data_IF_280903434338
#
_entry.id   IF_280903434338
#
_cell.length_a   1.000
_cell.length_b   1.000
_cell.length_c   1.000
_cell.angle_alpha   90.00
_cell.angle_beta   90.00
_cell.angle_gamma   90.00
#
_symmetry.space_group_name_H-M   'P 1'
#
loop_
_entity.id
_entity.type
_entity.pdbx_description
1 polymer ?
#
# COMPACT_ATOMS: atom_id res chain seq x y z
N UNK A 1 -12.64 22.97 -17.90
CA UNK A 1 -12.06 21.67 -17.57
C UNK A 1 -11.81 21.48 -16.42
N UNK A 2 -12.68 20.87 -15.59
CA UNK A 2 -12.81 20.52 -14.13
C UNK A 2 -11.66 19.54 -14.12
N UNK A 3 -10.31 19.84 -13.51
CA UNK A 3 -9.53 18.13 -13.50
C UNK A 3 -10.50 17.24 -12.47
N UNK A 4 -10.15 15.88 -12.99
CA UNK A 4 -10.90 14.88 -12.35
C UNK A 4 -9.90 14.79 -10.88
N UNK A 5 -10.37 14.28 -9.73
CA UNK A 5 -9.91 14.07 -8.87
C UNK A 5 -9.06 12.92 -9.08
N UNK A 6 -7.72 13.19 -8.39
CA UNK A 6 -6.59 12.13 -8.43
C UNK A 6 -6.07 11.30 -7.21
N UNK A 7 -6.72 9.95 -7.50
CA UNK A 7 -6.00 8.78 -6.08
C UNK A 7 -5.27 8.28 -6.35
N UNK A 8 -4.06 8.29 -5.64
CA UNK A 8 -2.69 6.90 -5.96
C UNK A 8 -3.00 5.94 -4.88
N UNK A 9 -3.20 4.85 -5.36
CA UNK A 9 -3.68 3.64 -4.30
C UNK A 9 -2.10 2.97 -4.47
N UNK A 10 -1.30 2.60 -3.08
CA UNK A 10 -0.81 1.29 -2.75
C UNK A 10 -1.13 0.03 -3.23
N UNK A 11 -0.33 -0.64 -3.26
CA UNK A 11 -0.13 -2.19 -2.98
C UNK A 11 0.11 -3.11 -2.03
N UNK A 12 1.18 -3.11 -1.49
CA UNK A 12 1.90 -4.15 -0.46
C UNK A 12 1.12 -3.06 0.92
N UNK A 13 0.40 -4.05 1.86
CA UNK A 13 -0.11 -3.68 2.76
C UNK A 13 -1.07 -2.54 2.95
N UNK A 14 -1.50 -1.91 1.31
CA UNK A 14 -2.78 -1.29 1.50
C UNK A 14 -4.22 -2.63 0.57
N UNK A 15 -3.87 -3.11 -0.24
CA UNK A 15 -4.51 -4.14 -1.09
C UNK A 15 -4.24 -5.87 -1.09
N UNK A 16 -2.68 -5.90 -1.24
CA UNK A 16 -2.12 -7.45 -1.00
C UNK A 16 -1.42 -7.24 0.58
N UNK A 17 -1.88 -8.32 1.32
CA UNK A 17 -1.49 -8.52 2.59
C UNK A 17 0.27 -9.82 1.92
N UNK A 18 0.72 -9.05 1.47
CA UNK A 18 2.50 -9.76 1.15
C UNK A 18 3.43 -9.87 2.12
N UNK A 19 2.82 -9.23 3.65
CA UNK A 19 3.81 -9.71 4.69
C UNK A 19 3.24 -11.01 5.12
N UNK A 20 1.91 -11.38 5.43
CA UNK A 20 1.72 -12.57 5.40
C UNK A 20 1.70 -13.91 5.07
N UNK A 21 2.43 -13.34 3.64
CA UNK A 21 3.40 -14.49 2.67
C UNK A 21 4.14 -14.54 2.48
N UNK A 22 4.89 -13.61 3.03
CA UNK A 22 6.30 -13.19 3.89
C UNK A 22 6.71 -13.92 5.15
N UNK A 23 5.91 -14.14 6.09
CA UNK A 23 5.84 -14.42 7.62
C UNK A 23 5.75 -16.18 7.15
N UNK A 24 5.02 -16.40 6.19
CA UNK A 24 4.72 -18.62 5.76
C UNK A 24 5.94 -18.22 5.08
N UNK A 25 6.80 -17.88 4.43
CA UNK A 25 8.20 -17.60 3.84
C UNK A 25 9.40 -17.83 4.61
N UNK A 26 9.16 -16.91 5.67
CA UNK A 26 10.38 -16.65 6.64
C UNK A 26 10.53 -18.05 7.99
N UNK A 27 8.91 -18.12 8.17
CA UNK A 27 8.72 -18.83 9.16
C UNK A 27 9.35 -20.90 9.15
N UNK A 28 9.61 -20.96 7.67
CA UNK A 28 9.67 -22.19 7.11
C UNK A 28 11.19 -22.33 7.24
N UNK A 29 12.18 -21.32 6.90
CA UNK A 29 13.28 -20.99 7.38
C UNK A 29 14.60 -20.51 7.83
N UNK A 30 13.72 -19.58 8.80
CA UNK A 30 14.11 -18.96 10.04
C UNK A 30 13.67 -19.23 11.39
N UNK A 31 13.10 -18.13 12.22
CA UNK A 31 12.63 -18.40 13.49
C UNK A 31 11.21 -18.04 13.04
N UNK A 32 9.96 -18.96 13.91
CA UNK A 32 8.84 -18.45 13.45
C UNK A 32 8.67 -16.41 13.72
N UNK A 33 7.72 -16.00 13.22
CA UNK A 33 7.76 -14.52 14.03
C UNK A 33 6.14 -14.74 13.78
N UNK A 34 5.21 -13.87 14.64
CA UNK A 34 3.74 -13.21 14.20
C UNK A 34 3.40 -12.24 13.76
N UNK A 35 2.57 -11.89 13.10
CA UNK A 35 2.28 -10.52 12.61
C UNK A 35 1.90 -9.72 13.74
N UNK A 36 1.76 -10.23 15.06
CA UNK A 36 1.18 -9.24 16.20
C UNK A 36 2.70 -8.95 16.59
N UNK A 37 3.83 -9.58 16.45
CA UNK A 37 4.90 -8.88 17.12
C UNK A 37 5.32 -8.35 16.13
N UNK A 38 4.94 -7.27 14.96
CA UNK A 38 5.13 -6.76 13.88
C UNK A 38 4.72 -4.89 14.45
N UNK A 39 5.53 -4.05 15.07
CA UNK A 39 5.05 -3.16 15.76
C UNK A 39 5.71 -1.68 15.22
N UNK A 40 6.48 -1.82 14.23
CA UNK A 40 7.46 -1.33 13.42
C UNK A 40 7.72 -1.47 12.02
N UNK A 41 7.70 -0.40 11.15
CA UNK A 41 8.11 -0.14 9.80
C UNK A 41 9.40 -1.12 9.33
N UNK A 42 10.38 -1.13 10.08
CA UNK A 42 11.99 -1.95 9.64
C UNK A 42 11.62 -3.38 10.98
N UNK A 43 10.63 -3.80 11.33
CA UNK A 43 10.75 -5.13 12.26
C UNK A 43 11.71 -5.95 11.69
N UNK A 44 12.02 -6.21 10.42
CA UNK A 44 13.03 -7.25 10.28
C UNK A 44 14.13 -7.00 10.66
N UNK A 45 14.74 -5.40 10.79
CA UNK A 45 16.42 -5.58 12.03
C UNK A 45 16.20 -6.15 12.79
N UNK A 46 15.39 -6.74 13.71
CA UNK A 46 15.02 -7.42 14.90
C UNK A 46 15.11 -8.85 14.66
N UNK A 47 15.05 -9.32 13.69
CA UNK A 47 15.27 -10.70 13.21
C UNK A 47 16.50 -10.46 12.58
N UNK A 48 17.70 -9.93 12.41
CA UNK A 48 18.91 -9.24 12.03
C UNK A 48 18.93 -9.92 10.54
N UNK A 49 17.77 -9.12 9.97
CA UNK A 49 17.49 -9.48 8.31
C UNK A 49 18.06 -8.05 7.64
N UNK A 50 18.85 -7.79 7.42
CA UNK A 50 19.27 -6.44 6.35
C UNK A 50 17.72 -6.32 5.63
N UNK A 51 17.99 -4.69 5.49
CA UNK A 51 16.64 -4.21 4.29
C UNK A 51 16.61 -5.15 2.59
N UNK A 52 17.62 -5.77 2.33
CA UNK A 52 18.39 -5.75 0.77
C UNK A 52 17.72 -7.11 0.67
N UNK A 53 17.71 -8.34 1.84
CA UNK A 53 17.45 -9.27 1.58
C UNK A 53 15.83 -9.64 1.83
N UNK A 54 15.20 -8.66 2.96
CA UNK A 54 14.43 -8.24 3.28
C UNK A 54 13.10 -8.34 2.00
N UNK A 55 13.69 -6.65 1.27
CA UNK A 55 13.27 -6.48 0.18
C UNK A 55 13.07 -7.89 -1.47
N UNK A 56 14.44 -8.51 -1.44
CA UNK A 56 14.40 -9.33 -2.22
C UNK A 56 13.69 -10.61 -1.87
N UNK A 57 13.24 -11.11 -1.05
CA UNK A 57 12.43 -12.38 -0.08
C UNK A 57 10.64 -11.36 -0.44
N UNK A 58 10.56 -10.61 -0.52
CA UNK A 58 9.01 -9.65 -0.24
C UNK A 58 8.77 -10.02 -2.33
N UNK A 59 10.16 -9.58 -2.87
CA UNK A 59 9.82 -9.77 -4.29
C UNK A 59 9.59 -11.78 -4.79
N UNK A 60 10.53 -12.12 -3.92
CA UNK A 60 10.08 -13.44 -4.24
C UNK A 60 8.60 -14.43 -3.70
N UNK A 61 7.91 -13.64 -2.75
CA UNK A 61 6.51 -13.90 -2.58
C UNK A 61 5.71 -13.10 -3.36
N UNK A 62 6.44 -11.87 -4.00
CA UNK A 62 4.99 -12.06 -5.44
C UNK A 62 5.74 -12.40 -6.81
N UNK A 63 6.62 -13.54 -6.49
CA UNK A 63 6.18 -14.58 -7.82
C UNK A 63 5.86 -15.63 -7.35
N UNK A 64 4.77 -16.00 -6.81
CA UNK A 64 3.65 -16.59 -5.91
C UNK A 64 2.93 -15.91 -5.62
N UNK A 65 2.08 -14.59 -6.55
CA UNK A 65 1.12 -14.14 -6.62
C UNK A 65 0.14 -14.06 -5.85
N UNK A 66 -0.14 -15.85 -6.53
CA UNK A 66 -1.57 -16.53 -6.31
C UNK A 66 -1.93 -17.04 -4.78
N UNK A 67 -0.61 -16.98 -4.09
CA UNK A 67 -1.14 -16.59 -2.29
C UNK A 67 -1.08 -15.53 -2.00
N UNK A 68 -0.79 -14.75 -1.99
CA UNK A 68 -0.58 -13.14 -1.43
C UNK A 68 -2.25 -13.17 -1.21
N UNK A 69 -2.49 -13.04 -0.03
CA UNK A 69 -4.11 -12.80 0.44
C UNK A 69 -4.33 -11.08 0.27
N UNK A 70 -5.52 -10.93 0.11
CA UNK A 70 -6.36 -9.42 -0.18
C UNK A 70 -6.52 -8.91 1.53
N UNK A 71 -5.68 -7.80 2.01
CA UNK A 71 -5.50 -7.24 3.38
C UNK A 71 -6.97 -7.21 3.76
N UNK A 72 -8.41 -7.31 2.91
CA UNK A 72 -9.77 -7.43 3.21
C UNK A 72 -10.38 -7.77 2.01
N UNK A 73 -11.51 -8.09 3.04
CA UNK A 73 -12.37 -8.71 2.14
C UNK A 73 -13.31 -7.44 0.44
N UNK A 74 -13.48 -7.44 -0.33
CA UNK A 74 -14.39 -6.99 -1.23
C UNK A 74 -13.86 -5.93 -1.62
N UNK A 75 -12.45 -6.01 -2.36
CA UNK A 75 -11.94 -4.97 -2.36
C UNK A 75 -12.08 -4.30 -3.52
N UNK A 76 -12.36 -5.23 -4.65
CA UNK A 76 -12.90 -4.49 -6.07
C UNK A 76 -14.17 -3.34 -6.02
N UNK A 77 -15.09 -4.36 -4.72
CA UNK A 77 -16.58 -3.42 -4.64
C UNK A 77 -16.06 -1.82 -4.25
N UNK A 78 -14.94 -2.13 -3.38
CA UNK A 78 -14.27 -0.75 -2.78
C UNK A 78 -13.90 0.73 -3.83
N UNK A 79 -12.78 -0.45 -4.63
CA UNK A 79 -12.43 0.35 -5.47
C UNK A 79 -13.22 1.22 -6.21
N UNK A 80 -14.04 -0.10 -6.97
CA UNK A 80 -14.98 1.06 -7.81
C UNK A 80 -15.94 2.02 -7.27
N UNK A 81 -16.03 1.91 -5.91
CA UNK A 81 -16.66 3.42 -5.20
C UNK A 81 -15.83 4.36 -5.13
N UNK A 82 -14.60 4.25 -4.93
CA UNK A 82 -13.88 4.75 -4.96
C UNK A 82 -13.79 5.57 -6.73
N UNK A 83 -13.70 4.62 -7.37
CA UNK A 83 -13.73 5.16 -8.94
C UNK A 83 -14.89 5.98 -9.16
N UNK A 84 -16.12 6.06 -8.70
CA UNK A 84 -17.24 7.04 -8.97
C UNK A 84 -16.89 7.95 -8.10
N UNK A 85 -15.84 8.76 -7.81
CA UNK A 85 -15.50 9.85 -6.60
C UNK A 85 -13.89 10.54 -7.89
N UNK A 86 -13.33 9.71 -7.89
CA UNK A 86 -12.11 10.47 -8.40
C UNK A 86 -11.41 8.95 -9.66
N UNK A 87 -10.33 9.44 -10.25
CA UNK A 87 -9.63 8.56 -10.67
C UNK A 87 -8.89 7.80 -10.22
N UNK A 88 -8.77 6.53 -9.86
CA UNK A 88 -7.92 5.74 -8.90
C UNK A 88 -7.08 5.48 -10.00
N UNK A 89 -5.73 5.51 -9.60
CA UNK A 89 -4.36 5.00 -10.42
C UNK A 89 -4.04 4.31 -9.12
N UNK A 90 -2.83 2.76 -9.77
CA UNK A 90 -2.12 1.85 -8.62
C UNK A 90 -0.66 2.26 -8.75
N UNK A 91 -0.46 3.60 -7.40
CA UNK A 91 1.04 3.84 -7.07
C UNK A 91 1.77 2.81 -6.59
N UNK A 92 2.75 2.04 -6.65
CA UNK A 92 3.65 0.95 -5.92
C UNK A 92 5.24 1.03 -6.14
N UNK A 93 5.82 1.27 -4.75
CA UNK A 93 6.97 1.31 -4.83
C UNK A 93 7.64 -0.62 -4.54
N UNK A 94 8.32 -0.29 -5.72
CA UNK A 94 9.24 -1.77 -6.29
C UNK A 94 9.45 -2.23 -7.11
N UNK A 95 10.58 -3.01 -7.20
CA UNK A 95 11.52 -3.53 -8.16
C UNK A 95 10.38 -3.73 -9.70
N UNK A 96 11.01 -3.28 -10.65
CA UNK A 96 9.85 -3.33 -12.14
C UNK A 96 9.84 -5.04 -12.30
N UNK A 97 10.94 -5.73 -12.25
CA UNK A 97 10.91 -7.20 -12.28
C UNK A 97 9.56 -7.60 -11.78
N UNK A 98 8.88 -7.47 -10.58
CA UNK A 98 7.36 -7.64 -9.84
C UNK A 98 6.33 -7.22 -10.62
N UNK A 99 6.78 -6.13 -11.70
CA UNK A 99 5.47 -5.61 -11.79
C UNK A 99 4.18 -6.73 -12.50
N UNK A 100 4.59 -7.37 -13.08
CA UNK A 100 4.02 -8.54 -14.24
C UNK A 100 2.81 -9.40 -13.12
N UNK A 101 3.53 -9.57 -11.99
CA UNK A 101 3.49 -10.58 -10.63
C UNK A 101 2.08 -9.34 -9.85
N UNK A 102 2.24 -8.39 -9.55
CA UNK A 102 1.35 -7.36 -9.29
C UNK A 102 -0.05 -7.26 -10.06
N UNK A 103 0.34 -6.82 -11.29
CA UNK A 103 -0.47 -6.76 -12.75
C UNK A 103 -1.77 -7.89 -12.49
N UNK A 104 -1.45 -9.26 -12.38
CA UNK A 104 -1.52 -10.75 -12.42
C UNK A 104 -2.44 -10.54 -11.45
N UNK A 105 -2.15 -10.58 -10.11
CA UNK A 105 -2.63 -10.39 -8.44
C UNK A 105 -3.57 -9.51 -8.78
N UNK A 106 -4.25 -8.20 -9.08
CA UNK A 106 -4.73 -7.31 -9.55
C UNK A 106 -6.13 -7.70 -10.30
N UNK A 107 -5.53 -8.34 -11.21
CA UNK A 107 -6.55 -8.79 -12.55
C UNK A 107 -7.52 -10.11 -11.46
N UNK A 108 -6.87 -10.75 -11.03
CA UNK A 108 -7.30 -11.90 -10.21
C UNK A 108 -8.14 -11.79 -8.94
N UNK A 109 -7.97 -10.46 -8.66
CA UNK A 109 -8.73 -10.07 -7.68
C UNK A 109 -9.86 -8.94 -7.98
N UNK A 110 -9.78 -8.63 -9.76
CA UNK A 110 -10.86 -8.37 -10.26
C UNK A 110 -10.92 -6.65 -10.15
N UNK A 111 -9.57 -6.39 -9.31
CA UNK A 111 -9.44 -4.64 -9.04
C UNK A 111 -9.51 -3.96 -10.39
N UNK A 112 -9.91 -2.83 -10.43
CA UNK A 112 -10.03 -2.02 -11.92
C UNK A 112 -9.40 -1.12 -11.27
N UNK A 113 -8.47 -0.02 -11.72
CA UNK A 113 -8.13 0.94 -12.01
C UNK A 113 -7.63 1.86 -13.39
N UNK A 114 -7.33 2.87 -13.67
CA UNK A 114 -7.15 3.57 -14.75
C UNK A 114 -5.66 3.72 -15.38
N UNK A 115 -4.40 3.97 -14.27
CA UNK A 115 -2.96 3.82 -14.42
C UNK A 115 -2.15 2.83 -13.57
N UNK A 116 -1.41 2.46 -14.04
CA UNK A 116 -0.21 1.99 -13.07
C UNK A 116 1.10 2.09 -13.11
N UNK A 117 1.59 3.07 -12.07
CA UNK A 117 2.58 3.83 -11.96
C UNK A 117 3.78 2.68 -10.92
N UNK A 118 4.43 2.43 -11.71
CA UNK A 118 5.62 1.70 -10.49
C UNK A 118 6.81 2.78 -9.73
N UNK A 119 7.34 3.08 -9.16
CA UNK A 119 8.19 3.45 -8.78
C UNK A 119 9.34 2.89 -7.57
N UNK A 120 10.77 3.49 -7.95
CA UNK A 120 11.80 2.14 -7.73
C UNK A 120 11.51 3.01 -6.12
N UNK A 121 11.31 3.68 -5.55
CA UNK A 121 11.62 3.69 -4.08
C UNK A 121 10.01 4.50 -3.52
N UNK A 122 9.33 4.69 -2.43
CA UNK A 122 8.37 5.45 -2.02
C UNK A 122 8.76 7.03 -2.13
N UNK A 123 10.25 7.45 -1.60
CA UNK A 123 9.90 8.65 -1.96
C UNK A 123 10.30 9.28 -3.34
N UNK A 124 9.90 8.53 -4.25
CA UNK A 124 9.44 9.38 -5.82
C UNK A 124 7.48 9.38 -5.67
N UNK A 125 7.10 8.81 -5.11
CA UNK A 125 5.46 8.97 -5.18
C UNK A 125 5.27 10.97 -4.64
N UNK A 126 6.07 11.23 -3.89
CA UNK A 126 6.58 12.79 -3.65
C UNK A 126 6.29 14.13 -5.05
N UNK A 127 6.76 13.00 -6.08
CA UNK A 127 7.03 13.85 -7.23
C UNK A 127 5.81 13.22 -7.49
N UNK A 128 4.84 12.67 -8.08
CA UNK A 128 3.62 12.59 -8.45
C UNK A 128 2.40 13.78 -8.12
N UNK A 129 1.57 13.66 -9.38
CA UNK A 129 0.44 14.43 -9.16
C UNK A 129 -0.68 13.95 -8.77
N UNK A 130 -0.90 13.65 -7.80
CA UNK A 130 -1.78 13.06 -7.44
C UNK A 130 -2.84 13.88 -5.98
N UNK A 131 -3.68 14.08 -6.10
CA UNK A 131 -4.72 14.84 -5.07
C UNK A 131 -4.46 14.17 -3.71
N UNK A 132 -4.17 12.50 -3.68
CA UNK A 132 -4.50 12.26 -2.16
C UNK A 132 -3.86 10.98 -2.84
N UNK A 133 -2.67 10.29 -1.84
CA UNK A 133 -2.51 9.32 -1.68
C UNK A 133 -3.20 7.84 -0.02
N UNK A 134 -3.29 7.34 -0.69
CA UNK A 134 -3.65 5.78 0.44
C UNK A 134 -2.09 4.95 0.57
N UNK A 135 -1.79 4.76 1.64
CA UNK A 135 -0.29 3.82 1.49
C UNK A 135 -0.37 3.58 3.36
N UNK A 136 0.46 2.53 3.43
CA UNK A 136 0.43 1.88 4.69
C UNK A 136 1.73 2.19 5.44
N UNK A 137 2.37 2.72 4.51
CA UNK A 137 4.22 2.92 5.20
C UNK A 137 3.99 4.60 6.21
N UNK A 138 4.48 4.08 7.06
CA UNK A 138 4.66 5.47 8.00
C UNK A 138 5.72 6.76 7.06
N UNK A 139 6.85 6.08 6.66
CA UNK A 139 8.08 6.75 5.88
C UNK A 139 7.17 7.42 5.19
N UNK A 140 6.57 6.99 3.77
CA UNK A 140 6.38 7.35 2.73
C UNK A 140 5.12 8.27 3.08
N UNK A 141 4.04 8.20 3.98
CA UNK A 141 3.17 9.14 4.66
C UNK A 141 4.00 10.34 5.23
N UNK A 142 4.92 9.71 5.89
CA UNK A 142 5.85 11.27 6.11
C UNK A 142 5.88 11.79 5.07
N UNK A 143 6.81 11.75 4.41
CA UNK A 143 7.83 11.97 3.26
C UNK A 143 6.71 13.15 2.09
N UNK A 144 5.01 12.70 1.72
CA UNK A 144 4.36 13.16 1.19
C UNK A 144 3.41 13.98 2.00
N UNK A 145 3.34 14.36 2.86
CA UNK A 145 2.61 15.02 4.01
C UNK A 145 3.94 16.30 3.82
N UNK A 146 5.09 16.11 4.21
CA UNK A 146 6.30 17.30 4.40
C UNK A 146 6.24 17.72 2.59
N UNK A 147 6.30 17.35 1.69
CA UNK A 147 5.63 17.81 0.50
C UNK A 147 4.60 18.10 0.16
N UNK A 148 3.45 18.81 0.99
CA UNK A 148 2.52 19.08 1.23
C UNK A 148 1.49 18.21 0.37
N UNK A 149 1.24 16.99 0.11
CA UNK A 149 0.64 16.20 -0.18
C UNK A 149 -0.90 15.36 0.65
N UNK A 150 -1.94 15.37 0.25
CA UNK A 150 -2.87 14.43 1.12
C UNK A 150 -2.47 13.21 1.02
N UNK A 151 -2.61 13.11 2.50
CA UNK A 151 -2.15 11.49 2.84
C UNK A 151 -3.64 10.65 3.70
N UNK A 152 -4.15 9.79 3.05
CA UNK A 152 -4.62 8.49 3.93
C UNK A 152 -3.65 7.51 4.20
N UNK A 153 -3.88 7.04 5.57
CA UNK A 153 -2.50 5.90 6.11
C UNK A 153 -3.88 4.75 6.43
N UNK A 154 -3.57 3.48 5.70
CA UNK A 154 -4.18 2.27 5.73
C UNK A 154 -3.67 1.90 7.29
N UNK A 155 -3.99 1.43 7.99
CA UNK A 155 -3.77 1.15 9.49
C UNK A 155 -3.25 -0.53 9.23
N UNK A 156 -1.62 -0.50 9.60
CA UNK A 156 -1.57 -1.75 9.53
C UNK A 156 -0.39 -2.00 11.17
N UNK A 157 0.13 -3.11 11.40
CA UNK A 157 0.68 -3.03 12.86
C UNK A 157 1.83 -2.41 12.74
N UNK A 158 2.69 -1.83 11.71
CA UNK A 158 4.07 -1.45 11.83
C UNK A 158 3.65 -0.01 11.79
N UNK A 159 2.23 0.82 11.79
CA UNK A 159 2.14 2.12 11.39
C UNK A 159 1.71 2.47 12.74
N UNK A 160 1.17 1.95 13.84
CA UNK A 160 0.02 2.18 14.45
C UNK A 160 0.46 3.09 15.23
N UNK A 161 2.54 3.60 15.47
CA UNK A 161 2.96 4.48 16.31
C UNK A 161 2.88 5.67 15.48
N UNK A 162 2.34 5.65 14.19
CA UNK A 162 2.46 7.14 13.79
C UNK A 162 1.37 8.02 14.31
N UNK A 163 2.09 9.00 14.17
CA UNK A 163 1.58 10.09 15.09
C UNK A 163 1.04 11.67 14.39
N UNK A 164 1.76 11.45 12.82
CA UNK A 164 1.32 12.81 12.49
C UNK A 164 -0.48 13.02 11.63
N UNK A 165 -0.53 14.20 12.59
CA UNK A 165 -2.10 14.67 12.66
C UNK A 165 -2.89 15.08 11.00
N UNK A 166 -2.15 15.35 9.96
CA UNK A 166 -2.17 15.58 9.06
C UNK A 166 -2.58 14.28 7.83
N UNK A 167 -2.06 13.32 8.57
CA UNK A 167 -2.55 12.17 8.10
C UNK A 167 -4.04 11.98 8.50
N UNK A 168 -5.02 11.36 7.42
CA UNK A 168 -6.22 10.88 7.76
C UNK A 168 -6.08 9.30 8.09
N UNK A 169 -6.15 8.46 9.14
CA UNK A 169 -5.90 6.93 9.56
C UNK A 169 -7.29 6.49 9.44
N UNK A 170 -7.75 5.27 8.61
CA UNK A 170 -8.33 4.57 7.94
C UNK A 170 -8.14 2.63 9.01
N UNK A 171 -9.13 2.05 9.10
CA UNK A 171 -8.50 0.51 9.42
C UNK A 171 -9.07 -0.39 8.30
N UNK A 172 -10.15 0.06 7.60
CA UNK A 172 -10.65 -0.17 6.36
C UNK A 172 -10.72 0.57 4.81
N UNK A 173 -10.52 0.01 3.52
CA UNK A 173 -10.25 0.94 2.78
C UNK A 173 -11.59 1.34 2.42
N UNK A 174 -12.92 1.28 2.71
CA UNK A 174 -14.18 1.58 2.51
C UNK A 174 -14.48 3.21 3.14
N UNK A 175 -13.23 3.45 4.55
CA UNK A 175 -13.49 4.85 5.21
C UNK A 175 -13.02 5.80 4.88
N UNK A 176 -11.81 5.43 3.36
CA UNK A 176 -11.59 6.65 2.69
C UNK A 176 -12.64 7.32 1.75
N UNK A 177 -13.48 6.74 1.80
CA UNK A 177 -14.55 6.64 0.92
C UNK A 177 -15.58 8.20 1.26
N UNK A 178 -15.96 8.21 2.22
CA UNK A 178 -16.52 10.14 2.92
C UNK A 178 -15.17 11.11 2.94
N UNK A 179 -13.69 10.63 3.38
CA UNK A 179 -12.85 11.50 3.87
C UNK A 179 -12.58 11.82 2.02
N UNK A 180 -12.68 11.09 0.88
CA UNK A 180 -12.12 11.72 -0.34
C UNK A 180 -13.60 12.66 -0.82
N UNK A 181 -14.78 11.99 -0.12
CA UNK A 181 -15.83 12.77 -0.85
C UNK A 181 -15.98 14.49 -0.53
N UNK A 182 -15.58 14.37 1.00
CA UNK A 182 -15.28 15.92 1.53
C UNK A 182 -13.53 16.29 0.58
N UNK A 183 -13.17 15.84 0.41
CA UNK A 183 -12.23 16.89 -0.25
C UNK A 183 -12.69 16.96 -1.64
N UNK A 184 -13.41 16.56 -2.37
CA UNK A 184 -14.25 16.67 -3.98
C UNK A 184 -15.28 17.68 -4.30
N UNK A 185 -16.50 17.99 -2.84
CA UNK A 185 -17.01 19.15 -2.52
C UNK A 185 -16.55 20.54 -2.41
N UNK A 186 -15.23 20.88 -2.30
CA UNK A 186 -15.01 21.65 -1.92
C UNK A 186 -14.21 22.74 -3.60
#
# INVERSE_FOLDING_TARGET
MTTEFKIGLDVDGVLADVIHTWLDYNNKIRKSISKEEISEWDFWQKYQINKYDFYKELSLCWQMWHKIPSTEANLSTTISALSNIGEVDIVTAREESTHTYVKSWLSYQKIAYKNYVGVLEGLEKTKLDYDIFIDDSPINAKSMLDAGKSVILYTQPWNLKFGDSRAKRIFQLKDAIPIIKTLTTR
#
